data_IF_948159736181
#
_entry.id   IF_948159736181
#
_cell.length_a   1.000
_cell.length_b   1.000
_cell.length_c   1.000
_cell.angle_alpha   90.00
_cell.angle_beta   90.00
_cell.angle_gamma   90.00
#
_symmetry.space_group_name_H-M   'P 1'
#
loop_
_entity.id
_entity.type
_entity.pdbx_description
1 polymer ?
#
# COMPACT_ATOMS: atom_id res chain seq x y z
N UNK A 1 0.84 -3.50 -33.30
CA UNK A 1 -0.60 -4.45 -33.00
C UNK A 1 -1.72 -3.11 -33.45
N UNK A 2 -2.62 -4.05 -34.29
CA UNK A 2 -3.65 -3.38 -34.95
C UNK A 2 -4.97 -3.00 -33.96
N UNK A 3 -5.56 -1.64 -33.23
CA UNK A 3 -6.69 -1.44 -32.47
C UNK A 3 -7.92 -0.73 -33.80
N UNK A 4 -8.99 -1.12 -33.15
CA UNK A 4 -10.13 -0.54 -33.44
C UNK A 4 -11.37 0.19 -32.20
N UNK A 5 -11.33 1.18 -31.93
CA UNK A 5 -11.93 1.37 -30.92
C UNK A 5 -13.32 2.01 -31.56
N UNK A 6 -14.82 2.11 -31.22
CA UNK A 6 -15.87 2.69 -31.46
C UNK A 6 -15.75 3.92 -30.54
N UNK A 7 -16.29 5.15 -31.25
CA UNK A 7 -16.33 6.53 -30.68
C UNK A 7 -17.38 6.46 -28.84
N UNK A 8 -16.41 6.84 -28.18
CA UNK A 8 -16.84 7.09 -26.46
C UNK A 8 -16.64 5.64 -26.15
N UNK A 9 -15.76 4.45 -26.46
CA UNK A 9 -15.70 2.80 -26.26
C UNK A 9 -14.03 3.36 -25.41
N UNK A 10 -13.59 2.35 -24.61
CA UNK A 10 -12.98 1.86 -23.98
C UNK A 10 -12.25 0.29 -25.02
N UNK A 11 -11.04 0.50 -25.59
CA UNK A 11 -10.34 -0.92 -25.54
C UNK A 11 -9.09 -0.88 -25.11
N UNK A 12 -9.21 -2.31 -24.51
CA UNK A 12 -7.73 -3.16 -23.84
C UNK A 12 -6.68 -3.88 -24.43
N UNK A 13 -5.61 -4.19 -24.80
CA UNK A 13 -4.99 -4.71 -25.34
C UNK A 13 -3.35 -5.21 -24.64
N UNK A 14 -3.44 -6.51 -24.61
CA UNK A 14 -2.31 -7.16 -23.58
C UNK A 14 -0.97 -7.21 -24.79
N UNK A 15 -0.13 -6.95 -24.39
CA UNK A 15 1.52 -6.96 -25.18
C UNK A 15 2.41 -7.61 -24.42
N UNK A 16 3.05 -8.72 -25.54
CA UNK A 16 4.07 -9.76 -24.67
C UNK A 16 5.14 -8.99 -25.55
N UNK A 17 6.37 -8.97 -24.62
CA UNK A 17 7.92 -8.51 -24.96
C UNK A 17 8.86 -9.24 -23.94
N UNK A 18 9.58 -10.00 -25.00
CA UNK A 18 10.64 -10.94 -24.20
C UNK A 18 11.69 -10.01 -24.10
N UNK A 19 12.10 -10.01 -22.89
CA UNK A 19 13.48 -9.48 -22.51
C UNK A 19 14.80 -10.49 -22.32
N UNK A 20 15.24 -10.72 -23.32
CA UNK A 20 16.78 -11.62 -23.10
C UNK A 20 17.59 -11.19 -22.03
N UNK A 21 18.00 -12.21 -21.19
CA UNK A 21 19.41 -11.89 -19.82
C UNK A 21 18.63 -10.50 -19.07
N UNK A 22 17.72 -10.31 -18.82
CA UNK A 22 17.77 -9.29 -18.29
C UNK A 22 18.39 -8.33 -16.96
N UNK A 23 18.51 -7.29 -16.96
CA UNK A 23 19.04 -7.05 -15.26
C UNK A 23 18.20 -6.66 -14.78
N UNK A 24 18.14 -7.71 -13.46
CA UNK A 24 17.19 -7.67 -12.45
C UNK A 24 17.02 -6.28 -11.65
N UNK A 25 16.12 -5.77 -11.30
CA UNK A 25 15.86 -4.84 -9.42
C UNK A 25 16.37 -5.90 -8.58
N UNK A 26 17.05 -5.29 -7.85
CA UNK A 26 17.18 -5.52 -6.23
C UNK A 26 17.65 -4.72 -5.06
N UNK A 27 18.13 -4.76 -4.24
CA UNK A 27 17.93 -3.75 -3.21
C UNK A 27 19.71 -3.35 -3.35
N UNK A 28 20.43 -3.52 -4.26
CA UNK A 28 21.88 -3.14 -4.35
C UNK A 28 22.14 -3.04 -5.84
N UNK A 29 21.22 -3.45 -6.58
CA UNK A 29 21.62 -3.01 -8.19
C UNK A 29 19.83 -2.87 -8.94
N UNK A 30 19.18 -1.50 -8.75
CA UNK A 30 17.93 -1.01 -8.60
C UNK A 30 18.17 -0.87 -10.28
N UNK A 31 18.14 -1.67 -10.91
CA UNK A 31 17.94 -1.88 -12.77
C UNK A 31 16.89 -1.19 -12.82
N UNK A 32 16.22 -0.32 -13.79
CA UNK A 32 15.25 0.36 -14.25
C UNK A 32 14.93 0.29 -15.48
N UNK A 33 13.40 0.31 -16.16
CA UNK A 33 13.82 0.17 -17.82
C UNK A 33 13.01 1.43 -17.93
N UNK A 34 12.46 1.38 -19.28
CA UNK A 34 11.24 2.74 -19.90
C UNK A 34 10.57 1.86 -20.79
N UNK A 35 9.19 1.81 -20.36
CA UNK A 35 8.45 1.07 -21.59
C UNK A 35 7.51 2.33 -22.07
N UNK A 36 8.09 2.50 -23.38
CA UNK A 36 7.27 3.14 -24.21
C UNK A 36 6.00 2.94 -25.02
N UNK A 37 5.44 3.54 -25.11
CA UNK A 37 3.87 2.91 -25.64
C UNK A 37 3.53 3.78 -26.44
N UNK A 38 3.56 4.04 -27.93
CA UNK A 38 3.23 4.75 -28.59
C UNK A 38 1.77 4.25 -29.47
N UNK A 39 1.19 5.43 -29.46
CA UNK A 39 -0.02 4.79 -30.47
C UNK A 39 -0.19 5.83 -31.87
N UNK A 40 -0.09 4.95 -32.83
CA UNK A 40 -0.10 5.65 -34.29
C UNK A 40 -1.31 5.35 -35.14
N UNK A 41 -1.67 6.20 -35.86
CA UNK A 41 -2.91 6.50 -36.79
C UNK A 41 -2.14 6.40 -38.25
N UNK A 42 -2.20 5.58 -38.97
CA UNK A 42 -1.42 5.30 -39.84
C UNK A 42 0.58 5.06 -39.27
N UNK A 43 1.20 6.28 -39.78
CA UNK A 43 2.31 6.39 -39.49
C UNK A 43 2.61 7.40 -39.11
N UNK A 44 1.75 8.44 -38.44
CA UNK A 44 2.34 9.26 -37.23
C UNK A 44 1.66 8.96 -35.99
N UNK A 45 2.31 9.16 -35.38
CA UNK A 45 2.02 9.35 -33.78
C UNK A 45 1.64 10.22 -33.44
N UNK A 46 -0.03 9.88 -32.42
CA UNK A 46 -0.85 10.69 -32.02
C UNK A 46 -0.75 10.74 -30.40
N UNK A 47 -0.37 9.85 -29.49
CA UNK A 47 -0.08 9.79 -27.88
C UNK A 47 0.90 8.78 -27.77
N UNK A 48 1.43 9.32 -26.99
CA UNK A 48 2.72 8.42 -26.18
C UNK A 48 3.07 8.70 -24.70
N UNK A 49 3.40 7.83 -24.56
CA UNK A 49 3.62 7.47 -22.51
C UNK A 49 4.74 6.71 -22.68
N UNK A 50 5.93 7.28 -21.44
CA UNK A 50 6.41 6.49 -20.88
C UNK A 50 6.41 5.84 -19.45
N UNK A 51 6.05 4.69 -19.33
CA UNK A 51 6.46 3.69 -17.96
C UNK A 51 7.67 3.77 -17.25
N UNK A 52 8.21 4.23 -16.15
CA UNK A 52 9.10 3.42 -15.39
C UNK A 52 8.91 2.37 -15.24
N UNK A 53 9.50 1.40 -14.82
CA UNK A 53 9.68 0.05 -13.83
C UNK A 53 11.10 -0.67 -13.30
N UNK A 54 10.43 -1.69 -13.53
CA UNK A 54 11.93 -2.80 -13.47
C UNK A 54 11.51 -4.23 -13.45
N UNK A 55 12.40 -5.33 -13.81
CA UNK A 55 12.24 -7.15 -13.82
C UNK A 55 12.40 -7.09 -12.56
N UNK A 56 11.90 -8.02 -11.54
CA UNK A 56 12.30 -9.11 -10.75
C UNK A 56 11.23 -10.22 -10.19
N UNK A 57 11.58 -10.85 -9.66
CA UNK A 57 10.78 -11.50 -9.11
C UNK A 57 10.86 -11.85 -7.48
N UNK A 58 9.85 -12.50 -6.77
CA UNK A 58 10.44 -12.56 -5.11
C UNK A 58 9.37 -13.80 -4.80
N UNK A 59 9.44 -14.09 -3.66
CA UNK A 59 8.38 -14.84 -2.82
C UNK A 59 8.62 -14.86 -1.48
N UNK A 60 6.93 -14.87 -0.82
CA UNK A 60 6.82 -15.65 0.46
C UNK A 60 6.32 -16.65 0.72
N UNK A 61 7.33 -17.76 1.44
CA UNK A 61 7.46 -19.19 1.62
C UNK A 61 7.10 -18.91 3.32
N UNK A 62 5.99 -19.44 3.82
CA UNK A 62 5.43 -19.74 5.40
C UNK A 62 6.86 -20.28 5.87
N UNK A 63 7.51 -20.89 5.91
CA UNK A 63 8.43 -21.90 5.97
C UNK A 63 10.11 -21.22 6.08
N UNK A 64 10.00 -20.50 4.80
CA UNK A 64 11.14 -20.24 4.37
C UNK A 64 11.70 -18.58 4.50
N UNK A 65 10.81 -17.91 4.68
CA UNK A 65 10.26 -16.59 4.57
C UNK A 65 10.72 -16.04 3.17
N UNK A 66 10.73 -14.60 3.19
CA UNK A 66 10.72 -13.60 1.74
C UNK A 66 12.44 -14.08 1.32
N UNK A 67 12.02 -13.87 -0.20
CA UNK A 67 13.28 -14.27 -1.05
C UNK A 67 13.05 -13.09 -2.85
N UNK A 68 14.01 -12.57 -2.28
CA UNK A 68 14.13 -11.63 -3.58
C UNK A 68 15.10 -12.60 -5.11
N UNK A 69 14.15 -12.09 -6.31
CA UNK A 69 14.94 -12.89 -7.30
C UNK A 69 15.91 -14.19 -6.68
N UNK A 70 15.31 -15.16 -6.15
CA UNK A 70 15.49 -16.13 -5.48
C UNK A 70 17.00 -16.51 -4.63
N UNK A 71 16.88 -15.01 -3.80
CA UNK A 71 17.72 -15.11 -2.86
C UNK A 71 17.10 -14.69 -1.29
N UNK A 72 17.30 -15.31 -0.37
CA UNK A 72 16.12 -14.84 0.69
C UNK A 72 16.96 -13.51 1.20
N UNK A 73 16.19 -12.89 1.91
CA UNK A 73 16.32 -11.72 2.22
C UNK A 73 15.48 -10.85 3.50
N UNK A 74 16.24 -10.87 4.24
CA UNK A 74 15.55 -10.23 5.70
C UNK A 74 14.73 -9.10 5.19
N UNK A 75 13.74 -8.41 5.30
CA UNK A 75 13.10 -7.01 5.37
C UNK A 75 13.29 -6.21 6.13
N UNK A 76 14.30 -5.27 6.33
CA UNK A 76 14.58 -4.22 7.37
C UNK A 76 14.07 -2.76 7.21
N UNK A 77 12.89 -3.46 7.51
CA UNK A 77 11.35 -1.91 6.95
C UNK A 77 11.71 -0.72 8.16
N UNK A 78 11.15 0.12 7.79
CA UNK A 78 10.82 1.20 9.00
C UNK A 78 9.85 1.81 8.54
N UNK A 79 8.79 2.58 9.17
CA UNK A 79 7.42 3.04 8.84
C UNK A 79 7.87 4.80 9.27
N UNK A 80 7.16 5.25 7.83
CA UNK A 80 6.89 6.45 7.54
C UNK A 80 6.14 7.31 7.23
N UNK A 81 5.94 8.25 8.32
CA UNK A 81 4.46 9.15 7.59
C UNK A 81 4.97 9.98 6.82
N UNK A 82 3.94 10.49 6.16
CA UNK A 82 4.24 11.84 4.95
C UNK A 82 4.90 13.18 5.22
N UNK A 83 5.28 13.51 6.50
CA UNK A 83 5.81 15.19 6.74
C UNK A 83 7.40 15.03 6.69
N UNK A 84 7.44 15.97 6.79
CA UNK A 84 9.48 16.12 7.15
C UNK A 84 9.47 17.48 7.95
N UNK A 85 8.91 17.31 9.12
CA UNK A 85 9.30 18.56 10.23
C UNK A 85 9.30 19.75 9.96
N UNK A 86 9.51 20.89 9.67
CA UNK A 86 9.56 21.75 9.34
C UNK A 86 9.07 22.18 7.96
N UNK A 87 9.05 21.29 6.94
CA UNK A 87 8.37 21.62 6.01
C UNK A 87 6.79 20.69 5.96
N UNK A 88 6.18 20.41 6.82
CA UNK A 88 5.24 19.83 7.31
C UNK A 88 4.83 19.21 6.27
N UNK A 89 3.76 18.54 5.47
CA UNK A 89 3.61 17.62 4.47
C UNK A 89 3.75 18.14 2.85
N UNK A 90 4.80 19.09 2.59
CA UNK A 90 4.73 19.63 1.46
C UNK A 90 6.29 19.55 1.41
N UNK A 91 6.58 18.34 1.27
CA UNK A 91 8.23 17.84 1.23
C UNK A 91 8.59 17.42 0.13
N UNK A 92 9.75 18.55 -0.36
CA UNK A 92 10.52 18.65 -1.94
C UNK A 92 11.25 17.33 -1.60
N UNK A 93 11.24 16.47 -3.11
CA UNK A 93 12.29 15.38 -3.70
C UNK A 93 13.41 14.93 -2.94
N UNK A 94 13.64 15.77 -3.17
CA UNK A 94 15.59 16.13 -2.58
C UNK A 94 15.65 15.68 -1.06
N UNK A 95 14.80 16.28 -0.19
CA UNK A 95 14.70 16.15 1.29
C UNK A 95 13.87 14.56 1.22
N UNK A 96 13.26 14.05 0.58
CA UNK A 96 13.19 12.15 0.41
C UNK A 96 14.26 11.75 0.35
N UNK A 97 14.86 12.53 -0.58
CA UNK A 97 16.02 11.17 -1.12
C UNK A 97 17.53 11.04 -0.01
N UNK A 98 17.41 12.39 0.39
CA UNK A 98 18.18 12.45 2.09
C UNK A 98 18.34 11.80 2.56
N UNK A 99 16.90 11.70 3.54
CA UNK A 99 16.32 10.52 4.70
C UNK A 99 16.47 9.07 3.88
N UNK A 100 16.28 9.00 2.74
CA UNK A 100 16.07 7.36 2.43
C UNK A 100 17.19 6.87 2.12
N UNK A 101 18.25 7.76 1.82
CA UNK A 101 19.55 7.37 1.82
C UNK A 101 20.41 7.40 2.92
N UNK A 102 20.01 8.02 4.31
CA UNK A 102 20.26 8.02 5.45
C UNK A 102 19.65 6.70 5.87
N UNK A 103 19.28 6.49 5.95
CA UNK A 103 18.09 5.41 5.87
C UNK A 103 18.67 3.83 5.67
N UNK A 104 19.37 3.95 4.15
CA UNK A 104 19.93 2.88 3.41
C UNK A 104 21.49 2.99 3.98
N UNK A 105 22.17 3.53 4.57
CA UNK A 105 23.33 3.61 5.00
C UNK A 105 23.42 3.03 6.29
N UNK A 106 22.07 2.96 7.27
CA UNK A 106 21.78 2.68 8.40
C UNK A 106 21.46 0.67 8.32
N UNK A 107 21.80 0.61 7.16
CA UNK A 107 21.23 -0.83 6.23
C UNK A 107 19.41 -0.97 6.29
N UNK A 108 19.00 -0.33 6.27
CA UNK A 108 17.33 -0.63 5.38
C UNK A 108 17.01 -0.89 4.05
N UNK A 109 15.68 -1.15 4.23
CA UNK A 109 16.00 -2.09 2.75
C UNK A 109 14.47 -2.10 2.42
N UNK A 110 13.34 -1.63 3.32
CA UNK A 110 11.97 -1.77 3.16
C UNK A 110 11.22 -0.13 3.70
N UNK A 111 10.82 0.17 3.39
CA UNK A 111 9.66 1.17 3.71
C UNK A 111 8.30 0.74 3.73
N UNK A 112 7.42 0.87 4.79
CA UNK A 112 6.10 1.15 5.45
C UNK A 112 5.96 2.56 4.81
N UNK A 113 5.00 3.44 3.61
CA UNK A 113 3.58 4.14 3.90
C UNK A 113 2.60 4.12 4.69
N UNK A 114 3.22 4.67 6.07
CA UNK A 114 2.29 5.29 7.04
C UNK A 114 1.23 5.77 7.41
N UNK A 115 -0.14 6.30 7.51
CA UNK A 115 -1.30 5.05 7.12
C UNK A 115 -1.81 5.28 5.94
N UNK A 116 -1.07 5.68 4.92
CA UNK A 116 -2.20 6.28 3.66
C UNK A 116 -1.03 6.46 2.50
N UNK A 117 -1.46 6.29 1.04
CA UNK A 117 -0.70 6.40 -0.03
C UNK A 117 0.04 7.84 -0.33
N UNK A 118 1.11 7.84 -0.15
CA UNK A 118 2.31 8.61 -0.40
C UNK A 118 2.20 9.50 -1.61
N UNK A 119 3.32 10.42 -1.93
CA UNK A 119 3.41 11.23 -3.16
C UNK A 119 3.67 10.07 -3.84
N UNK A 120 3.94 10.26 -5.47
CA UNK A 120 4.72 9.58 -6.31
C UNK A 120 6.23 9.48 -6.39
N UNK A 121 6.33 10.96 -5.86
CA UNK A 121 8.50 11.09 -5.58
C UNK A 121 8.90 10.04 -4.97
N UNK A 122 8.03 9.97 -3.75
CA UNK A 122 8.70 8.76 -3.15
C UNK A 122 8.72 7.26 -3.52
N UNK A 123 7.49 6.82 -4.36
CA UNK A 123 7.98 5.15 -5.04
C UNK A 123 8.56 5.55 -5.89
N UNK A 124 8.97 6.56 -6.62
CA UNK A 124 10.34 6.96 -7.96
C UNK A 124 11.34 6.82 -7.04
N UNK A 125 11.91 7.40 -5.68
CA UNK A 125 13.09 7.27 -4.87
C UNK A 125 13.42 5.79 -4.67
N UNK A 126 11.81 5.22 -4.13
CA UNK A 126 12.79 3.77 -3.76
C UNK A 126 12.30 2.83 -5.01
N UNK A 127 12.53 2.96 -6.31
CA UNK A 127 12.80 2.31 -7.00
C UNK A 127 13.88 2.43 -7.99
N UNK A 128 13.90 4.08 -7.73
CA UNK A 128 15.89 4.33 -7.97
C UNK A 128 16.67 4.00 -6.96
N UNK A 129 16.63 3.78 -5.48
CA UNK A 129 17.23 3.37 -4.91
C UNK A 129 17.44 2.07 -4.59
N UNK A 130 16.52 1.32 -4.68
CA UNK A 130 16.74 -0.17 -4.34
C UNK A 130 16.28 0.16 -2.96
N UNK A 131 14.44 0.42 -2.49
CA UNK A 131 13.83 -0.01 -1.60
C UNK A 131 12.52 -0.61 -1.80
N UNK A 132 12.60 -1.44 -1.02
CA UNK A 132 10.77 -2.20 -1.15
C UNK A 132 9.85 -1.12 -0.42
N UNK A 133 8.52 -1.41 -0.86
CA UNK A 133 7.85 -0.69 -0.37
C UNK A 133 6.36 -1.52 -0.22
N UNK A 134 5.87 -1.05 0.54
CA UNK A 134 4.54 -1.56 1.69
C UNK A 134 3.34 -0.28 1.70
N UNK A 135 2.92 -0.44 0.40
CA UNK A 135 1.92 0.77 0.54
C UNK A 135 0.78 0.54 0.92
N UNK A 136 -0.10 1.74 2.17
CA UNK A 136 -1.14 1.59 2.79
C UNK A 136 -2.27 2.18 2.33
N UNK A 137 -3.73 1.64 2.22
CA UNK A 137 -4.89 2.57 1.93
C UNK A 137 -5.23 3.42 2.76
N UNK A 138 -5.11 2.69 3.86
CA UNK A 138 -6.46 3.27 5.25
C UNK A 138 -5.70 2.87 6.27
N UNK A 139 -5.93 4.02 7.76
CA UNK A 139 -5.98 3.59 9.09
C UNK A 139 -7.06 3.25 9.83
N UNK A 140 -8.26 3.58 8.43
CA UNK A 140 -9.59 3.27 9.64
C UNK A 140 -10.82 2.98 8.35
N UNK A 141 -11.71 2.06 8.10
CA UNK A 141 -12.51 1.64 7.56
C UNK A 141 -14.11 2.29 7.97
N UNK A 142 -15.30 1.73 8.09
CA UNK A 142 -16.35 2.25 7.96
C UNK A 142 -16.60 2.46 9.32
N UNK A 143 -15.78 2.52 10.08
CA UNK A 143 -16.18 3.41 11.71
C UNK A 143 -14.79 4.18 12.39
N UNK A 144 -14.91 5.10 12.49
CA UNK A 144 -13.54 6.24 12.78
C UNK A 144 -12.72 5.02 14.36
N UNK A 145 -11.55 5.54 14.34
CA UNK A 145 -10.19 5.37 15.43
C UNK A 145 -10.56 6.69 16.24
N UNK A 146 -10.32 6.73 17.04
CA UNK A 146 -10.86 8.18 18.06
C UNK A 146 -9.65 9.12 18.08
N UNK A 147 -9.88 10.12 17.33
CA UNK A 147 -8.67 11.25 16.98
C UNK A 147 -8.59 12.52 18.49
N UNK A 148 -7.60 11.88 19.33
CA UNK A 148 -7.38 13.21 20.15
C UNK A 148 -7.28 14.24 19.66
N UNK A 149 -8.26 15.16 19.87
CA UNK A 149 -8.04 16.96 19.71
C UNK A 149 -6.94 17.48 20.48
N UNK A 150 -6.80 17.23 22.19
CA UNK A 150 -6.12 17.81 23.03
C UNK A 150 -5.45 16.59 23.45
N UNK A 151 -3.90 16.82 23.87
CA UNK A 151 -3.23 15.35 24.40
C UNK A 151 -3.27 14.03 23.70
N UNK A 152 -2.61 13.17 24.50
CA UNK A 152 -2.42 12.05 24.20
C UNK A 152 -3.35 10.55 24.80
N UNK A 153 -4.04 10.52 24.05
CA UNK A 153 -5.08 9.09 25.01
C UNK A 153 -5.67 9.79 25.91
N UNK A 154 -5.91 10.94 25.87
CA UNK A 154 -6.81 11.93 27.16
C UNK A 154 -7.72 13.13 26.40
N UNK A 155 -8.39 13.26 27.45
CA UNK A 155 -9.54 14.22 26.59
C UNK A 155 -10.66 13.38 26.01
N UNK A 156 -11.36 14.39 25.14
CA UNK A 156 -12.40 14.30 24.53
C UNK A 156 -11.79 13.99 22.97
N UNK A 157 -12.33 12.67 22.27
CA UNK A 157 -12.03 12.43 20.69
C UNK A 157 -12.47 12.86 20.09
N UNK A 158 -12.22 13.63 18.71
CA UNK A 158 -13.07 13.64 17.24
C UNK A 158 -13.20 12.50 17.05
N UNK A 159 -13.96 12.52 15.72
CA UNK A 159 -14.28 11.17 14.98
C UNK A 159 -14.73 11.72 13.40
N UNK A 160 -14.26 12.55 13.44
CA UNK A 160 -14.24 13.33 12.10
C UNK A 160 -13.27 12.82 10.98
N UNK A 161 -13.41 12.45 9.80
CA UNK A 161 -12.53 11.35 9.07
C UNK A 161 -13.19 11.09 7.45
N UNK A 162 -12.24 9.57 7.25
CA UNK A 162 -12.42 9.28 5.63
C UNK A 162 -13.77 8.63 6.29
N UNK A 163 -14.18 8.26 7.51
CA UNK A 163 -15.35 7.13 7.62
C UNK A 163 -16.71 7.68 6.79
N UNK A 164 -16.87 9.40 7.00
CA UNK A 164 -18.17 9.65 6.46
C UNK A 164 -18.40 9.15 4.90
N UNK A 165 -17.05 9.08 3.76
CA UNK A 165 -17.11 8.55 2.92
C UNK A 165 -17.24 7.47 2.06
N UNK A 166 -15.83 6.62 3.18
CA UNK A 166 -15.70 5.41 3.05
C UNK A 166 -16.78 4.70 2.58
N UNK A 167 -18.20 4.06 2.37
CA UNK A 167 -18.83 3.53 1.76
C UNK A 167 -18.84 4.10 0.08
N UNK A 168 -18.86 5.25 0.31
CA UNK A 168 -19.15 5.80 -1.37
C UNK A 168 -16.98 5.31 -2.09
N UNK A 169 -16.09 5.83 -1.12
CA UNK A 169 -14.99 6.15 -2.09
C UNK A 169 -14.03 5.14 -1.59
N UNK A 170 -13.91 4.08 -0.57
CA UNK A 170 -12.82 3.82 0.04
C UNK A 170 -12.62 2.11 -0.64
N UNK A 171 -13.65 1.88 -1.54
CA UNK A 171 -13.11 0.69 -2.97
C UNK A 171 -12.44 1.64 -3.72
N UNK A 172 -12.83 2.89 -4.15
CA UNK A 172 -12.63 3.75 -5.50
C UNK A 172 -11.37 4.29 -5.19
N UNK A 173 -11.05 4.40 -4.43
CA UNK A 173 -9.52 4.97 -3.87
C UNK A 173 -8.57 4.14 -3.55
N UNK A 174 -8.89 2.97 -3.06
CA UNK A 174 -7.76 1.62 -3.14
C UNK A 174 -7.74 1.53 -4.35
N UNK A 175 -8.63 1.31 -5.69
CA UNK A 175 -8.49 0.50 -6.63
C UNK A 175 -7.72 1.86 -7.59
N UNK A 176 -7.77 3.56 -7.20
CA UNK A 176 -6.80 4.34 -7.86
C UNK A 176 -5.58 4.41 -7.57
N UNK A 177 -5.09 4.22 -6.08
CA UNK A 177 -3.68 3.96 -5.23
C UNK A 177 -3.37 2.74 -6.58
N UNK A 178 -3.69 1.33 -6.10
CA UNK A 178 -3.52 0.52 -7.10
C UNK A 178 -3.00 0.59 -8.26
N UNK A 179 -3.91 1.42 -9.26
CA UNK A 179 -3.75 1.57 -10.91
C UNK A 179 -2.75 2.76 -10.61
N UNK A 180 -2.76 3.58 -9.97
CA UNK A 180 -1.47 4.53 -10.24
C UNK A 180 -0.07 3.78 -9.48
N UNK A 181 -0.06 3.08 -8.96
CA UNK A 181 1.67 2.74 -7.88
C UNK A 181 1.52 1.25 -8.41
N UNK A 182 0.82 0.48 -9.30
CA UNK A 182 1.58 -0.76 -9.58
C UNK A 182 2.35 -0.46 -10.18
N UNK A 183 3.15 0.21 -11.12
CA UNK A 183 3.88 0.28 -12.37
C UNK A 183 5.50 0.18 -11.08
N UNK A 184 5.46 1.20 -10.38
CA UNK A 184 6.46 0.69 -9.36
C UNK A 184 6.80 -0.48 -8.84
N UNK A 185 8.83 -0.82 -9.13
CA UNK A 185 9.12 -2.27 -8.80
C UNK A 185 9.38 -2.34 -7.47
N UNK A 186 9.26 -1.05 -6.87
CA UNK A 186 9.67 -0.88 -5.24
C UNK A 186 8.87 -1.80 -4.74
N UNK A 187 7.36 -1.57 -4.61
CA UNK A 187 6.45 -1.82 -4.22
C UNK A 187 5.92 -3.68 -4.35
N UNK A 188 6.24 -4.33 -2.97
CA UNK A 188 5.93 -5.80 -2.92
C UNK A 188 4.93 -5.70 -2.23
N UNK A 189 3.98 -4.75 -1.32
CA UNK A 189 2.64 -5.74 -1.22
C UNK A 189 2.11 -4.56 -0.41
N UNK A 190 0.26 -4.78 -0.75
CA UNK A 190 -0.99 -3.97 -0.99
C UNK A 190 -1.13 -3.86 0.87
N UNK A 191 -1.25 -2.97 1.43
CA UNK A 191 -1.95 -3.20 2.88
C UNK A 191 -3.25 -2.40 3.11
N UNK A 192 -4.22 -3.00 3.05
CA UNK A 192 -5.45 -2.53 2.46
C UNK A 192 -6.11 -1.54 4.27
N UNK A 193 -5.01 -1.67 5.39
CA UNK A 193 -5.69 -1.11 6.63
C UNK A 193 -4.96 -1.39 7.79
N UNK A 194 -4.80 -0.29 8.63
CA UNK A 194 -3.67 -0.48 9.75
C UNK A 194 -4.65 -0.59 11.15
N UNK A 195 -4.59 -1.51 11.95
CA UNK A 195 -4.68 -1.56 13.04
C UNK A 195 -6.12 -1.44 13.16
N UNK A 196 -6.64 -1.93 12.42
CA UNK A 196 -8.43 -2.15 12.57
C UNK A 196 -9.44 -2.63 13.55
N UNK A 197 -8.98 -3.86 14.46
CA UNK A 197 -9.11 -4.27 15.01
C UNK A 197 -8.61 -3.68 16.14
N UNK A 198 -8.30 -2.27 16.42
CA UNK A 198 -7.63 -1.94 17.43
C UNK A 198 -8.59 -2.30 18.52
N UNK A 199 -8.19 -2.92 19.81
CA UNK A 199 -9.15 -3.27 21.22
C UNK A 199 -10.18 -1.98 21.41
N UNK A 200 -11.52 -2.31 21.31
CA UNK A 200 -12.68 -1.23 21.58
C UNK A 200 -12.37 -0.19 20.83
N UNK A 201 -12.04 -0.04 19.84
CA UNK A 201 -12.28 0.67 18.87
C UNK A 201 -11.90 0.53 17.31
N UNK A 202 -13.23 0.71 16.46
CA UNK A 202 -14.39 0.70 16.84
C UNK A 202 -15.18 -0.50 17.13
N UNK A 203 -14.60 -1.72 17.16
CA UNK A 203 -15.08 -2.75 16.73
C UNK A 203 -15.17 -3.57 18.09
N UNK A 204 -16.03 -4.66 18.76
CA UNK A 204 -15.83 -5.72 19.69
C UNK A 204 -16.53 -6.55 19.61
N UNK A 205 -16.44 -7.49 19.84
CA UNK A 205 -16.48 -9.34 19.83
C UNK A 205 -16.13 -10.08 21.22
N UNK A 206 -17.69 -11.14 21.27
CA UNK A 206 -17.76 -11.64 23.07
C UNK A 206 -16.63 -12.09 23.18
N UNK A 207 -15.63 -12.46 22.59
CA UNK A 207 -14.17 -13.46 22.58
C UNK A 207 -13.13 -11.87 23.45
N UNK A 208 -13.65 -10.76 23.57
CA UNK A 208 -13.01 -9.89 24.35
C UNK A 208 -13.29 -9.99 25.76
N UNK A 209 -14.68 -10.53 25.98
CA UNK A 209 -15.32 -10.56 26.91
C UNK A 209 -14.41 -11.27 28.52
N UNK A 210 -13.31 -12.08 27.89
CA UNK A 210 -12.10 -12.16 28.93
C UNK A 210 -12.46 -13.44 30.11
N UNK A 211 -14.18 -13.92 29.88
CA UNK A 211 -14.78 -14.80 31.03
C UNK A 211 -14.42 -16.05 30.66
N UNK A 212 -13.22 -16.27 30.55
CA UNK A 212 -12.79 -18.21 30.57
C UNK A 212 -11.35 -17.75 30.16
N UNK A 213 -10.61 -19.33 30.47
CA UNK A 213 -9.70 -19.94 30.17
C UNK A 213 -9.19 -19.75 28.92
N UNK A 214 -10.03 -19.54 27.85
CA UNK A 214 -9.47 -19.32 26.34
C UNK A 214 -10.00 -18.06 25.69
N UNK A 215 -10.62 -16.78 26.90
CA UNK A 215 -10.37 -15.40 26.57
C UNK A 215 -9.08 -14.74 26.13
N UNK A 216 -9.18 -14.13 25.12
CA UNK A 216 -8.17 -12.98 25.67
C UNK A 216 -8.82 -11.56 26.17
N UNK A 217 -7.87 -11.33 27.28
CA UNK A 217 -8.44 -10.26 28.32
C UNK A 217 -7.49 -9.28 27.45
N UNK A 218 -7.78 -7.92 27.64
CA UNK A 218 -7.71 -6.52 27.38
C UNK A 218 -7.91 -5.56 28.86
N UNK A 219 -7.42 -5.70 30.09
CA UNK A 219 -7.81 -5.22 31.13
C UNK A 219 -8.13 -3.52 30.88
N UNK A 220 -7.13 -2.85 30.20
CA UNK A 220 -6.98 -1.54 29.93
C UNK A 220 -8.09 -0.95 29.01
N UNK A 221 -8.94 -2.28 28.35
CA UNK A 221 -10.45 -1.29 27.52
C UNK A 221 -11.81 -1.58 27.97
N UNK A 222 -11.95 -2.43 28.96
CA UNK A 222 -12.94 -2.98 29.63
C UNK A 222 -14.04 -3.90 28.93
N UNK A 223 -13.36 -4.91 28.25
CA UNK A 223 -13.74 -5.85 27.37
C UNK A 223 -14.82 -5.98 26.42
N UNK A 224 -15.64 -6.96 26.29
CA UNK A 224 -16.74 -6.36 25.79
C UNK A 224 -17.40 -5.67 25.27
N UNK A 225 -17.97 -5.39 24.22
CA UNK A 225 -18.72 -4.31 24.15
C UNK A 225 -20.19 -4.24 23.39
N UNK A 226 -21.33 -4.49 23.55
CA UNK A 226 -22.49 -4.95 23.25
C UNK A 226 -23.15 -4.36 22.03
N UNK A 227 -23.00 -2.52 22.75
CA UNK A 227 -23.42 -1.83 21.73
C UNK A 227 -22.42 -1.03 20.50
N UNK A 228 -21.15 -1.75 20.62
CA UNK A 228 -20.25 -1.25 19.60
C UNK A 228 -20.37 -2.48 18.45
N UNK A 229 -19.88 -1.83 17.05
CA UNK A 229 -19.60 -2.42 15.92
C UNK A 229 -19.19 -4.08 16.00
N UNK A 230 -19.78 -4.67 15.41
CA UNK A 230 -19.37 -6.37 15.35
C UNK A 230 -18.63 -6.34 14.90
N UNK A 231 -17.21 -6.94 15.38
CA UNK A 231 -16.06 -7.41 14.62
C UNK A 231 -15.94 -8.44 13.40
N UNK A 232 -16.80 -8.97 13.66
CA UNK A 232 -17.24 -9.94 12.59
C UNK A 232 -17.60 -8.94 11.12
N UNK A 233 -18.00 -8.15 11.47
CA UNK A 233 -17.93 -7.37 9.72
C UNK A 233 -16.65 -6.81 9.41
N UNK A 234 -15.50 -7.15 10.00
CA UNK A 234 -14.13 -7.28 9.53
C UNK A 234 -13.80 -8.13 8.50
N UNK A 235 -14.36 -9.29 8.61
CA UNK A 235 -14.09 -10.21 7.82
C UNK A 235 -14.75 -9.97 6.53
N UNK A 236 -15.90 -9.12 6.39
CA UNK A 236 -16.61 -8.67 5.34
C UNK A 236 -15.46 -7.84 4.23
N UNK A 237 -15.71 -6.61 4.84
CA UNK A 237 -14.71 -5.54 4.45
C UNK A 237 -14.01 -5.94 3.65
N UNK A 238 -12.50 -6.86 4.50
CA UNK A 238 -11.56 -7.10 4.25
C UNK A 238 -11.24 -7.95 2.70
N UNK A 239 -12.48 -9.13 2.74
CA UNK A 239 -12.76 -9.96 1.53
C UNK A 239 -12.64 -8.52 0.06
N UNK A 240 -13.87 -7.79 0.44
CA UNK A 240 -14.01 -6.70 -0.34
C UNK A 240 -12.93 -5.69 -0.80
N UNK A 241 -12.15 -4.99 -0.39
CA UNK A 241 -10.84 -4.82 -0.62
C UNK A 241 -9.77 -5.65 -1.37
N UNK A 242 -9.76 -6.46 -0.44
CA UNK A 242 -8.80 -7.32 -1.07
C UNK A 242 -8.58 -7.92 -2.33
N UNK A 243 -10.52 -8.06 -2.65
CA UNK A 243 -10.94 -8.42 -4.28
C UNK A 243 -10.53 -6.95 -4.89
N UNK A 244 -10.79 -5.77 -4.61
CA UNK A 244 -10.56 -4.56 -5.38
C UNK A 244 -9.04 -4.46 -5.97
N UNK A 245 -7.95 -4.72 -4.78
CA UNK A 245 -6.41 -4.83 -5.17
C UNK A 245 -6.24 -5.51 -6.09
N UNK A 246 -6.82 -7.33 -5.98
CA UNK A 246 -6.78 -8.70 -6.96
C UNK A 246 -6.90 -8.54 -8.35
N UNK A 247 -8.12 -7.47 -8.75
CA UNK A 247 -8.60 -6.76 -10.13
C UNK A 247 -7.81 -6.43 -10.73
N UNK A 248 -6.76 -5.01 -9.65
CA UNK A 248 -5.82 -3.96 -10.77
C UNK A 248 -4.19 -5.05 -10.56
N UNK A 249 -4.09 -5.65 -9.71
CA UNK A 249 -2.63 -6.28 -9.38
C UNK A 249 -2.82 -7.81 -8.49
N UNK A 250 -2.47 -8.34 -9.10
CA UNK A 250 -2.37 -9.80 -8.96
C UNK A 250 -0.61 -10.32 -8.93
N UNK A 251 -0.21 -9.46 -8.97
CA UNK A 251 1.28 -9.93 -8.84
C UNK A 251 2.17 -9.63 -7.65
N UNK A 252 1.40 -9.12 -7.00
CA UNK A 252 2.17 -8.58 -5.52
C UNK A 252 0.72 -9.21 -4.38
N UNK A 253 1.14 -9.48 -2.91
CA UNK A 253 0.65 -9.96 -2.18
C UNK A 253 -0.60 -8.51 -1.57
N UNK A 254 -1.87 -9.05 -0.76
CA UNK A 254 -2.47 -8.19 0.10
C UNK A 254 -1.91 -8.58 1.02
N UNK A 255 -1.98 -7.32 2.21
CA UNK A 255 -1.76 -8.00 3.60
C UNK A 255 -2.66 -6.57 4.36
N UNK A 256 -2.49 -6.78 5.74
CA UNK A 256 -3.03 -5.58 6.47
C UNK A 256 -2.11 -4.90 7.61
#
# INVERSE_FOLDING_TARGET
>A
KKLSAPAGQHVQTNMELKVSNPQLWSIETPNLYQLKTTVLQGNKVIDETTTTTGIRSYTFDPNTGFALNGQALKVKGVCLHHDAGVLGVSVPKEVWKRRLLTLKELGCNAIRCSHNPHAPELYELCDELGLLVMDEAFDEWEFPKRKWLEGWNKGTPGFDGIVDFFEAWGERDLADMVRRDRNHVSIFSWSIGNEIDYPNDPYSHPVLNGTGKDGFTQPIFGGYQKEAPDAMRLGTIAKKLASVVRQYDKSRPVTA
#
